data_IF_535545829558
#
_entry.id   IF_535545829558
#
_cell.length_a   1.000
_cell.length_b   1.000
_cell.length_c   1.000
_cell.angle_alpha   90.00
_cell.angle_beta   90.00
_cell.angle_gamma   90.00
#
_symmetry.space_group_name_H-M   'P 1'
#
loop_
_entity.id
_entity.type
_entity.pdbx_description
1 polymer ?
#
# COMPACT_ATOMS: atom_id res chain seq x y z
N UNK A 1 2.31 -4.36 15.41
CA UNK A 1 1.03 -3.55 15.12
C UNK A 1 0.97 -3.74 13.68
N UNK A 2 0.38 -4.53 12.93
CA UNK A 2 0.00 -4.59 11.26
C UNK A 2 -0.44 -2.66 10.67
N UNK A 3 0.55 -2.37 10.52
CA UNK A 3 0.05 -0.61 9.63
C UNK A 3 -0.49 -1.38 8.22
N UNK A 4 -1.76 -1.07 8.04
CA UNK A 4 -2.13 -1.25 6.85
C UNK A 4 -1.16 -0.33 5.76
N UNK A 5 -0.44 -0.92 5.08
CA UNK A 5 0.11 0.16 4.43
C UNK A 5 -0.44 0.95 3.08
N UNK A 6 -2.36 0.09 2.74
CA UNK A 6 -2.78 0.71 1.90
C UNK A 6 -4.36 0.01 1.96
N UNK A 7 -4.97 1.42 1.43
CA UNK A 7 -6.82 1.52 2.25
C UNK A 7 -7.00 1.56 0.72
N UNK A 8 -7.53 0.27 0.21
CA UNK A 8 -8.65 0.01 -0.80
C UNK A 8 -9.97 0.75 -1.00
N UNK A 9 -10.18 1.33 -1.64
CA UNK A 9 -11.52 2.19 -2.33
C UNK A 9 -12.12 2.29 -3.18
N UNK A 10 -13.05 2.69 -3.34
CA UNK A 10 -13.50 2.93 -5.42
C UNK A 10 -13.20 4.66 -5.27
N UNK A 11 -13.18 4.44 -6.22
CA UNK A 11 -12.49 6.11 -7.11
C UNK A 11 -14.25 7.11 -7.09
N UNK A 12 -14.35 7.80 -6.10
CA UNK A 12 -15.89 8.90 -6.13
C UNK A 12 -15.60 9.98 -6.80
N UNK A 13 -16.45 10.67 -6.95
CA UNK A 13 -16.39 12.19 -7.10
C UNK A 13 -15.60 13.13 -6.63
N UNK A 14 -16.28 13.00 -4.93
CA UNK A 14 -15.73 13.26 -4.50
C UNK A 14 -13.99 13.54 -3.97
N UNK A 15 -13.77 12.54 -4.18
CA UNK A 15 -11.83 12.21 -3.56
C UNK A 15 -11.31 12.71 -5.21
N UNK A 16 -11.98 12.81 -6.77
CA UNK A 16 -11.53 13.05 -8.13
C UNK A 16 -11.09 14.47 -7.82
N UNK A 17 -12.43 15.04 -7.27
CA UNK A 17 -12.49 16.67 -7.60
C UNK A 17 -12.04 17.76 -6.53
N UNK A 18 -12.01 17.12 -5.36
CA UNK A 18 -11.48 17.56 -3.97
C UNK A 18 -9.69 17.18 -3.18
N UNK A 19 -9.37 15.95 -3.96
CA UNK A 19 -7.81 15.17 -3.63
C UNK A 19 -7.47 15.67 -5.08
N UNK A 20 -7.56 14.48 -5.51
CA UNK A 20 -6.36 13.88 -7.03
C UNK A 20 -7.44 13.11 -8.26
N UNK A 21 -7.35 13.64 -9.24
CA UNK A 21 -7.73 12.63 -10.26
C UNK A 21 -6.52 11.80 -10.88
N UNK A 22 -5.59 11.96 -10.66
CA UNK A 22 -3.89 11.54 -11.14
C UNK A 22 -3.77 10.29 -10.12
N UNK A 23 -3.06 9.10 -10.97
CA UNK A 23 -1.80 8.44 -9.52
C UNK A 23 -0.95 9.29 -8.65
N UNK A 24 -0.80 9.33 -8.23
CA UNK A 24 0.45 10.07 -7.10
C UNK A 24 2.03 9.56 -7.35
N UNK A 25 1.86 7.96 -8.00
CA UNK A 25 3.11 7.80 -8.39
C UNK A 25 3.34 7.67 -9.85
N UNK A 26 2.63 7.24 -10.83
CA UNK A 26 2.73 7.31 -12.26
C UNK A 26 1.76 8.23 -13.43
N UNK A 27 1.55 9.17 -12.37
CA UNK A 27 0.76 10.65 -12.97
C UNK A 27 -0.65 9.82 -13.97
N UNK A 28 -1.07 8.63 -14.14
CA UNK A 28 -2.31 8.23 -14.95
C UNK A 28 -3.12 8.90 -14.81
N UNK A 29 -4.11 9.04 -15.17
CA UNK A 29 -5.59 9.57 -14.91
C UNK A 29 -6.57 8.43 -13.90
N UNK A 30 -6.92 8.84 -13.07
CA UNK A 30 -7.87 8.29 -11.94
C UNK A 30 -9.52 8.95 -12.33
N UNK A 31 -10.17 7.14 -12.57
CA UNK A 31 -11.36 7.92 -13.24
C UNK A 31 -12.62 7.42 -12.04
N UNK A 32 -13.31 8.05 -11.83
CA UNK A 32 -14.72 7.57 -11.20
C UNK A 32 -15.05 6.28 -11.54
N UNK A 33 -15.16 4.91 -10.73
CA UNK A 33 -15.41 3.65 -10.15
C UNK A 33 -14.29 3.38 -10.37
N UNK A 34 -12.93 3.44 -10.44
CA UNK A 34 -11.61 3.29 -10.49
C UNK A 34 -11.48 2.10 -8.65
N UNK A 35 -11.27 1.23 -8.93
CA UNK A 35 -10.46 0.74 -8.02
C UNK A 35 -9.30 1.42 -7.07
N UNK A 36 -9.10 2.14 -5.86
CA UNK A 36 -7.67 2.97 -6.04
C UNK A 36 -7.32 2.59 -4.92
N UNK A 37 -6.01 3.29 -4.35
CA UNK A 37 -5.22 2.45 -2.87
C UNK A 37 -4.70 4.25 -2.35
N UNK A 38 -5.46 3.93 -1.42
CA UNK A 38 -4.31 5.82 -0.24
C UNK A 38 -3.33 4.79 0.36
N UNK A 39 -2.24 4.95 0.08
CA UNK A 39 -1.37 5.19 0.47
C UNK A 39 -0.51 5.58 1.98
N UNK A 40 -1.30 5.06 3.30
CA UNK A 40 -1.24 5.64 4.61
C UNK A 40 0.22 6.09 4.81
N UNK A 41 1.20 5.71 4.11
CA UNK A 41 2.75 6.54 4.29
C UNK A 41 3.34 7.68 3.54
N UNK A 42 3.11 7.45 2.51
CA UNK A 42 2.98 8.81 1.50
C UNK A 42 1.66 9.74 1.29
N UNK A 43 0.78 9.50 2.16
CA UNK A 43 -0.80 10.11 1.42
C UNK A 43 -1.40 10.58 0.15
N UNK A 44 -0.96 9.34 -0.42
CA UNK A 44 -1.41 9.96 -1.70
C UNK A 44 -2.26 8.51 -2.69
N UNK A 45 -3.23 8.94 -3.40
CA UNK A 45 -3.78 8.14 -4.21
C UNK A 45 -3.18 7.39 -5.28
N UNK A 46 -3.09 5.88 -5.13
CA UNK A 46 -2.25 5.17 -6.33
C UNK A 46 -3.28 3.89 -7.17
N UNK A 47 -3.12 3.99 -8.48
CA UNK A 47 -3.56 3.12 -8.89
C UNK A 47 -3.04 1.70 -8.80
N UNK A 48 -3.99 0.50 -8.86
CA UNK A 48 -3.47 -0.87 -8.86
C UNK A 48 -2.26 -1.19 -9.06
N UNK A 49 -2.22 -1.16 -10.42
CA UNK A 49 -1.06 -1.22 -10.97
C UNK A 49 0.53 -0.76 -10.01
N UNK A 50 0.38 0.55 -9.78
CA UNK A 50 1.71 1.59 -8.77
C UNK A 50 1.37 0.54 -7.40
N UNK A 51 0.28 0.33 -6.83
CA UNK A 51 0.40 -0.13 -5.48
C UNK A 51 0.50 -1.86 -5.60
N UNK A 52 0.23 -2.33 -6.51
CA UNK A 52 1.20 -4.05 -6.63
C UNK A 52 2.20 -3.81 -7.00
N UNK A 53 3.08 -3.02 -7.50
CA UNK A 53 4.22 -2.61 -7.95
C UNK A 53 4.54 -2.36 -6.36
N UNK A 54 4.64 -1.78 -5.57
CA UNK A 54 4.59 -1.29 -4.16
C UNK A 54 4.78 -2.28 -3.03
N UNK A 55 3.66 -3.12 -3.29
CA UNK A 55 3.66 -4.35 -2.25
C UNK A 55 4.85 -5.54 -2.41
N UNK A 56 5.10 -5.58 -4.19
CA UNK A 56 6.28 -6.63 -4.42
C UNK A 56 7.37 -5.98 -3.90
N UNK A 57 7.63 -4.34 -3.89
CA UNK A 57 8.86 -3.94 -3.86
C UNK A 57 9.68 -4.14 -2.25
N UNK A 58 8.65 -3.60 -1.28
CA UNK A 58 7.92 -3.77 -0.39
C UNK A 58 8.33 -5.29 0.55
N UNK A 59 7.92 -6.57 0.08
CA UNK A 59 8.03 -7.63 0.11
C UNK A 59 9.88 -8.54 -0.07
N UNK A 60 10.39 -8.07 -1.06
CA UNK A 60 11.77 -8.00 -1.21
C UNK A 60 12.46 -7.37 -0.43
N UNK A 61 12.40 -6.56 0.27
CA UNK A 61 13.48 -5.48 0.82
C UNK A 61 12.97 -5.86 2.59
N UNK A 62 11.38 -6.84 3.02
CA UNK A 62 11.33 -7.49 4.05
C UNK A 62 12.71 -8.31 4.73
N UNK A 63 13.13 -8.48 5.17
CA UNK A 63 13.85 -9.06 5.92
C UNK A 63 12.97 -10.20 7.19
N UNK A 64 13.32 -11.68 6.23
CA UNK A 64 13.15 -12.89 7.19
C UNK A 64 13.85 -13.33 8.27
N UNK A 65 13.28 -12.68 9.62
CA UNK A 65 13.68 -13.18 10.86
C UNK A 65 13.32 -14.37 11.08
N UNK A 66 14.34 -15.11 11.32
CA UNK A 66 14.19 -16.44 11.97
C UNK A 66 14.30 -16.61 14.00
N UNK A 67 13.00 -16.54 14.43
CA UNK A 67 13.73 -16.92 15.85
C UNK A 67 14.82 -18.59 15.68
N UNK A 68 16.27 -17.76 16.54
CA UNK A 68 16.77 -18.75 16.61
C UNK A 68 16.09 -19.73 17.72
N UNK A 69 16.14 -21.04 17.23
CA UNK A 69 15.54 -21.69 18.79
C UNK A 69 16.62 -21.89 19.53
N UNK A 70 15.65 -21.70 21.23
CA UNK A 70 16.47 -22.20 22.54
C UNK A 70 17.62 -21.89 23.31
N UNK A 71 17.33 -21.88 24.37
CA UNK A 71 17.62 -22.84 25.06
C UNK A 71 17.06 -23.68 25.63
N UNK A 72 16.41 -24.27 25.90
CA UNK A 72 15.89 -25.40 26.83
C UNK A 72 16.44 -24.89 28.44
N UNK A 73 15.31 -24.28 28.90
CA UNK A 73 14.99 -24.29 30.70
C UNK A 73 14.93 -25.37 31.15
N UNK A 74 15.54 -26.87 31.20
CA UNK A 74 15.64 -27.89 32.24
C UNK A 74 16.81 -28.01 32.26
N UNK A 75 16.87 -27.52 33.82
CA UNK A 75 18.07 -27.74 35.30
C UNK A 75 17.09 -27.84 35.90
#
# INVERSE_FOLDING_TARGET
MSSICFVTQEATKEILLRVTNVCGECYADLHEGDTIHYDTQNYRFLCNCCQEKLCTMMNEECEIVYDEAEPSLFC
#
